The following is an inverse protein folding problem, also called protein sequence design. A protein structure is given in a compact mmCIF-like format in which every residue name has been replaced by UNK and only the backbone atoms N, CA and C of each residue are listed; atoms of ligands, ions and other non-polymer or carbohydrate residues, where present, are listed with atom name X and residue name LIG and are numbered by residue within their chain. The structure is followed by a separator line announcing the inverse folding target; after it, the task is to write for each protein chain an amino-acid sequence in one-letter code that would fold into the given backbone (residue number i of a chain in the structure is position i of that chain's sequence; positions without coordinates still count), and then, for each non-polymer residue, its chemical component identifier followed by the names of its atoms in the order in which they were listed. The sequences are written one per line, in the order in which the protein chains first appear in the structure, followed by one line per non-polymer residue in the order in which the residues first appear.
data_IF_805665816067
#
_entry.id   IF_805665816067
#
_cell.length_a   1.000
_cell.length_b   1.000
_cell.length_c   1.000
_cell.angle_alpha   90.00
_cell.angle_beta   90.00
_cell.angle_gamma   90.00
#
_symmetry.space_group_name_H-M   'P 1'
#
loop_
_entity.id
_entity.type
_entity.pdbx_description
1 polymer ?
#
# COMPACT_ATOMS: atom_id res chain seq x y z
N UNK A 1 -25.38 8.88 39.82
CA UNK A 1 -24.04 9.07 38.71
C UNK A 1 -23.86 7.51 38.60
N UNK A 2 -24.30 6.49 39.02
CA UNK A 2 -24.35 4.97 38.98
C UNK A 2 -24.63 4.77 37.41
N UNK A 3 -25.63 4.83 36.92
CA UNK A 3 -26.14 4.42 35.15
C UNK A 3 -24.74 5.23 34.42
N UNK A 4 -24.38 6.48 34.56
CA UNK A 4 -23.43 6.57 33.59
C UNK A 4 -22.21 5.72 33.46
N UNK A 5 -21.54 5.34 34.48
CA UNK A 5 -20.73 4.55 34.65
C UNK A 5 -20.57 3.00 33.94
N UNK A 6 -21.77 2.61 34.02
CA UNK A 6 -22.60 1.37 33.61
C UNK A 6 -22.36 1.53 31.60
N UNK A 7 -22.67 2.59 31.24
CA UNK A 7 -22.52 2.75 29.82
C UNK A 7 -21.18 2.57 29.15
N UNK A 8 -20.58 3.65 29.68
CA UNK A 8 -18.95 3.44 29.81
C UNK A 8 -18.17 2.50 29.52
N UNK A 9 -18.64 1.70 30.38
CA UNK A 9 -17.91 0.09 30.64
C UNK A 9 -18.11 -0.84 29.64
N UNK A 10 -19.55 -0.88 29.01
CA UNK A 10 -19.99 -1.65 27.92
C UNK A 10 -19.79 -1.18 26.59
N UNK A 11 -19.49 0.13 26.70
CA UNK A 11 -18.80 0.77 24.95
C UNK A 11 -17.08 0.22 24.89
N UNK A 12 -16.71 0.36 26.31
CA UNK A 12 -15.32 -0.14 26.13
C UNK A 12 -14.97 -1.14 25.69
N UNK A 13 -15.89 -2.43 26.75
CA UNK A 13 -15.84 -3.57 26.34
C UNK A 13 -16.02 -4.04 24.94
N UNK A 14 -16.85 -3.40 23.99
CA UNK A 14 -17.78 -3.77 22.77
C UNK A 14 -16.62 -3.13 22.05
N UNK A 15 -15.73 -2.22 22.09
CA UNK A 15 -14.72 -1.98 21.00
C UNK A 15 -13.23 -2.74 21.45
N UNK A 16 -12.82 -3.07 22.62
CA UNK A 16 -11.92 -3.94 22.88
C UNK A 16 -12.59 -5.73 21.83
N UNK A 17 -13.53 -6.10 22.07
CA UNK A 17 -14.07 -7.24 21.14
C UNK A 17 -13.80 -6.75 19.90
N UNK A 18 -14.53 -5.87 19.21
CA UNK A 18 -14.08 -5.71 17.78
C UNK A 18 -12.48 -5.26 17.32
N UNK A 19 -11.95 -4.83 17.95
CA UNK A 19 -10.83 -4.89 17.80
C UNK A 19 -9.83 -6.36 18.36
N UNK A 20 -10.52 -7.29 18.95
CA UNK A 20 -9.47 -8.49 19.12
C UNK A 20 -10.10 -9.16 18.20
N UNK A 21 -10.89 -9.59 17.40
CA UNK A 21 -11.90 -10.09 16.28
C UNK A 21 -11.13 -9.80 15.07
N UNK A 22 -10.83 -8.27 14.82
CA UNK A 22 -9.97 -7.97 13.49
C UNK A 22 -8.44 -8.30 14.01
N UNK A 23 -7.48 -8.23 14.73
CA UNK A 23 -6.82 -8.73 14.96
C UNK A 23 -6.04 -10.05 14.85
N UNK A 24 -6.96 -11.01 15.59
CA UNK A 24 -7.24 -12.78 15.38
C UNK A 24 -7.54 -13.24 13.85
N UNK A 25 -8.51 -12.46 13.13
CA UNK A 25 -8.18 -13.17 11.68
C UNK A 25 -6.79 -12.37 11.02
N UNK A 26 -6.17 -11.40 11.29
CA UNK A 26 -4.64 -11.36 10.58
C UNK A 26 -3.82 -12.11 11.01
N UNK A 27 -3.36 -13.00 12.28
CA UNK A 27 -2.81 -13.69 12.50
C UNK A 27 -2.53 -15.13 12.11
N UNK A 28 -4.40 -15.52 11.80
CA UNK A 28 -4.50 -16.87 11.74
C UNK A 28 -4.24 -16.92 10.38
N UNK A 29 -4.37 -16.20 9.31
CA UNK A 29 -3.65 -15.85 7.53
C UNK A 29 -2.05 -16.38 7.41
N UNK A 30 -1.61 -15.80 8.64
CA UNK A 30 0.16 -15.58 8.60
C UNK A 30 0.01 -17.13 8.83
N UNK A 31 -0.03 -18.08 9.46
CA UNK A 31 0.25 -19.04 10.64
C UNK A 31 -0.43 -19.91 9.53
N UNK A 32 -1.59 -20.06 8.81
CA UNK A 32 -1.92 -20.49 7.57
C UNK A 32 -0.65 -21.30 6.33
N UNK A 33 0.01 -20.13 6.01
CA UNK A 33 0.85 -19.46 4.99
C UNK A 33 2.74 -20.43 5.76
N UNK A 34 2.47 -20.24 6.60
CA UNK A 34 4.08 -21.01 7.39
C UNK A 34 3.80 -22.38 7.45
N UNK A 35 3.11 -23.07 7.57
CA UNK A 35 2.81 -24.76 7.02
C UNK A 35 2.81 -25.30 6.12
N UNK A 36 2.36 -24.82 4.78
CA UNK A 36 2.02 -25.35 3.57
C UNK A 36 3.43 -25.63 3.05
N UNK A 37 4.82 -25.10 3.45
CA UNK A 37 6.04 -24.46 3.09
C UNK A 37 6.86 -25.51 3.02
N UNK A 38 7.10 -26.82 3.67
CA UNK A 38 7.75 -28.37 3.84
C UNK A 38 6.94 -29.41 3.22
N UNK A 39 7.33 -29.45 2.06
CA UNK A 39 7.18 -30.62 0.97
C UNK A 39 8.36 -30.71 0.35
N UNK A 40 9.13 -31.60 -0.08
CA UNK A 40 10.27 -32.26 -0.32
C UNK A 40 10.20 -31.97 -1.59
N UNK A 41 10.95 -31.28 -2.63
CA UNK A 41 11.60 -31.55 -3.81
C UNK A 41 11.72 -32.97 -4.41
N UNK A 42 10.89 -33.13 -5.10
CA UNK A 42 10.97 -34.42 -6.29
C UNK A 42 11.86 -33.85 -7.48
N UNK A 43 12.79 -34.29 -7.59
CA UNK A 43 13.36 -33.86 -9.00
C UNK A 43 13.34 -35.08 -10.11
N UNK A 44 12.32 -34.75 -11.31
CA UNK A 44 12.12 -34.51 -12.49
C UNK A 44 11.76 -34.27 -13.49
N UNK A 45 12.15 -33.43 -14.31
CA UNK A 45 12.10 -34.12 -15.99
C UNK A 45 12.18 -32.81 -16.78
N UNK A 46 12.88 -32.61 -18.64
CA UNK A 46 13.39 -31.78 -18.51
C UNK A 46 12.18 -30.94 -19.71
N UNK A 47 11.80 -29.54 -19.20
CA UNK A 47 11.05 -29.05 -19.91
C UNK A 47 11.46 -28.56 -21.45
N UNK A 48 10.79 -28.66 -22.64
CA UNK A 48 11.56 -28.66 -23.42
C UNK A 48 11.86 -26.86 -24.22
N UNK A 49 12.54 -26.50 -24.73
CA UNK A 49 12.52 -25.08 -25.35
C UNK A 49 11.26 -24.91 -26.12
N UNK A 50 10.33 -24.06 -25.52
CA UNK A 50 9.56 -22.89 -26.12
C UNK A 50 9.97 -22.41 -27.01
N UNK A 51 8.82 -22.06 -28.31
CA UNK A 51 9.69 -20.87 -29.38
C UNK A 51 10.10 -19.59 -28.42
N UNK A 52 10.84 -18.83 -28.74
CA UNK A 52 11.36 -17.69 -28.65
C UNK A 52 11.13 -16.24 -29.09
N UNK A 53 9.76 -16.48 -29.63
CA UNK A 53 9.07 -15.59 -30.69
C UNK A 53 8.44 -14.81 -30.31
N UNK A 54 7.76 -14.68 -28.92
CA UNK A 54 7.22 -13.36 -27.67
C UNK A 54 7.47 -12.57 -26.48
N UNK A 55 8.80 -12.73 -27.00
CA UNK A 55 10.05 -11.95 -26.24
C UNK A 55 9.75 -11.03 -26.20
N UNK A 56 9.76 -9.74 -27.48
CA UNK A 56 10.38 -8.12 -27.42
C UNK A 56 9.22 -7.33 -26.50
N UNK A 57 7.93 -7.69 -26.62
CA UNK A 57 6.76 -6.80 -25.99
C UNK A 57 6.96 -7.46 -24.61
N UNK A 58 6.88 -8.15 -23.81
CA UNK A 58 7.18 -8.60 -22.54
C UNK A 58 8.66 -7.89 -21.40
N UNK A 59 9.48 -7.93 -22.98
CA UNK A 59 10.84 -7.38 -22.57
C UNK A 59 10.92 -5.81 -22.34
N UNK A 60 10.41 -5.27 -23.74
CA UNK A 60 10.67 -3.87 -23.49
C UNK A 60 9.82 -3.13 -22.32
N UNK A 61 8.08 -4.04 -22.14
CA UNK A 61 7.66 -3.66 -20.53
C UNK A 61 8.64 -3.74 -19.28
N UNK A 62 9.28 -4.66 -18.94
CA UNK A 62 10.10 -4.97 -17.92
C UNK A 62 11.09 -3.82 -17.69
N UNK A 63 11.34 -3.57 -19.10
CA UNK A 63 12.25 -2.05 -18.62
C UNK A 63 12.04 -0.85 -18.40
N UNK A 64 10.21 -0.60 -19.17
CA UNK A 64 9.43 0.47 -18.84
C UNK A 64 9.58 0.62 -16.91
N UNK A 65 8.81 -0.89 -16.86
CA UNK A 65 8.59 -0.85 -15.35
C UNK A 65 9.73 -0.98 -14.19
N UNK A 66 10.96 -1.22 -15.15
CA UNK A 66 12.32 -1.44 -14.02
C UNK A 66 12.73 0.55 -13.83
N UNK A 67 12.57 1.27 -14.86
CA UNK A 67 12.53 2.86 -14.93
C UNK A 67 11.43 3.30 -14.00
N UNK A 68 10.62 2.79 -13.36
CA UNK A 68 9.64 3.19 -12.33
C UNK A 68 9.54 3.00 -11.47
N UNK A 69 9.89 1.20 -11.11
CA UNK A 69 10.29 0.67 -10.05
C UNK A 69 11.44 0.21 -9.92
N UNK A 70 12.26 -0.22 -8.30
CA UNK A 70 13.59 -0.71 -8.15
C UNK A 70 13.15 -2.22 -8.78
N UNK A 71 14.76 -2.75 -9.41
CA UNK A 71 14.64 -3.83 -10.17
C UNK A 71 14.24 -4.63 -8.89
N UNK A 72 13.35 -5.73 -9.05
CA UNK A 72 12.92 -7.10 -8.61
C UNK A 72 11.75 -6.36 -7.09
N UNK A 73 11.20 -5.02 -7.30
CA UNK A 73 10.33 -5.04 -6.33
C UNK A 73 8.86 -5.21 -7.11
N UNK A 74 8.83 -5.77 -7.90
CA UNK A 74 7.58 -6.24 -8.58
C UNK A 74 7.08 -7.91 -9.23
N UNK A 75 6.21 -8.16 -8.70
CA UNK A 75 5.93 -9.35 -9.17
C UNK A 75 4.50 -9.62 -10.85
N UNK A 76 5.07 -9.93 -11.53
CA UNK A 76 3.81 -10.15 -12.70
C UNK A 76 2.52 -11.46 -12.18
N UNK A 77 1.98 -10.62 -12.27
CA UNK A 77 0.17 -10.89 -12.05
C UNK A 77 -0.51 -11.73 -13.24
N UNK A 78 0.06 -11.32 -14.64
CA UNK A 78 -0.87 -11.42 -15.78
C UNK A 78 0.20 -11.21 -16.96
N UNK A 79 -0.07 -11.23 -18.60
CA UNK A 79 0.78 -10.38 -19.64
C UNK A 79 1.20 -9.01 -19.27
N UNK A 80 0.20 -8.23 -18.31
CA UNK A 80 0.53 -7.02 -18.59
C UNK A 80 0.25 -6.35 -17.02
N UNK A 81 -0.77 -6.90 -16.10
CA UNK A 81 -0.61 -6.82 -14.42
C UNK A 81 0.44 -6.90 -13.70
N UNK A 82 0.81 -6.35 -12.49
CA UNK A 82 1.55 -6.60 -11.54
C UNK A 82 1.52 -5.96 -10.59
N UNK A 83 2.16 -6.20 -9.27
CA UNK A 83 2.05 -6.31 -8.09
C UNK A 83 3.56 -5.81 -7.46
N UNK A 84 3.57 -4.39 -6.74
CA UNK A 84 4.57 -3.97 -6.00
C UNK A 84 4.84 -4.70 -4.90
N UNK A 85 5.96 -5.90 -4.72
CA UNK A 85 5.88 -6.49 -3.38
C UNK A 85 7.39 -6.09 -2.37
N UNK A 86 7.73 -4.92 -3.10
CA UNK A 86 8.68 -4.08 -1.80
C UNK A 86 7.74 -4.06 -1.10
N UNK A 87 8.33 -4.48 0.29
CA UNK A 87 7.71 -3.95 1.46
C UNK A 87 8.48 -2.97 2.19
N UNK A 88 7.94 -2.59 3.79
CA UNK A 88 8.56 -1.12 3.95
C UNK A 88 10.17 -1.98 3.92
N UNK A 89 11.34 -1.65 3.14
CA UNK A 89 12.81 -1.72 3.72
C UNK A 89 13.45 -1.00 4.69
N UNK A 90 13.80 -1.16 5.75
CA UNK A 90 14.11 -0.63 6.54
C UNK A 90 16.16 -0.21 5.79
N UNK A 91 16.30 1.04 5.83
CA UNK A 91 17.23 1.48 5.51
C UNK A 91 18.37 0.64 6.02
N UNK A 92 19.64 0.71 5.84
CA UNK A 92 21.27 0.02 5.79
C UNK A 92 21.19 0.32 7.63
N UNK A 93 21.69 -0.22 8.40
CA UNK A 93 22.12 0.33 10.03
C UNK A 93 22.95 1.57 9.97
N UNK A 94 23.06 2.34 10.73
CA UNK A 94 23.97 3.36 10.84
C UNK A 94 23.02 4.83 10.69
N UNK A 95 23.61 6.10 10.78
CA UNK A 95 22.70 7.24 11.30
C UNK A 95 22.02 7.64 9.84
N UNK A 96 20.95 8.10 10.36
CA UNK A 96 19.99 8.38 9.45
C UNK A 96 19.85 9.37 8.42
N UNK A 97 20.87 10.53 9.06
CA UNK A 97 20.75 11.98 8.47
C UNK A 97 22.45 11.67 7.22
N UNK A 98 23.06 11.07 7.50
CA UNK A 98 24.26 10.14 6.20
C UNK A 98 23.46 9.70 5.18
N UNK A 99 22.93 8.53 6.18
CA UNK A 99 22.27 8.06 4.70
C UNK A 99 21.32 8.93 4.24
N UNK A 100 20.64 9.63 3.94
CA UNK A 100 19.78 10.52 3.69
C UNK A 100 20.25 12.07 2.88
N UNK A 101 21.55 12.07 3.33
CA UNK A 101 22.34 13.30 2.47
C UNK A 101 22.85 12.04 1.01
N UNK A 102 23.35 11.08 0.92
CA UNK A 102 23.53 10.70 0.34
C UNK A 102 21.99 10.13 -1.43
N UNK A 103 21.10 10.57 -0.40
CA UNK A 103 20.04 9.68 -1.37
C UNK A 103 19.61 11.42 -1.96
N UNK A 104 19.82 12.38 -1.08
CA UNK A 104 19.41 13.94 -1.96
C UNK A 104 20.06 14.18 -2.91
N UNK A 105 21.51 13.67 -3.44
CA UNK A 105 22.08 13.77 -4.36
C UNK A 105 21.39 13.12 -5.44
N UNK A 106 21.03 12.18 -5.38
CA UNK A 106 20.21 11.56 -6.37
C UNK A 106 19.39 12.19 -6.44
N UNK A 107 18.30 12.23 -5.73
CA UNK A 107 16.87 12.73 -5.78
C UNK A 107 16.98 14.35 -6.41
N UNK A 108 18.09 15.06 -6.27
CA UNK A 108 18.24 16.47 -7.02
C UNK A 108 18.82 16.05 -8.59
N UNK A 109 19.10 14.73 -8.79
CA UNK A 109 19.34 14.48 -10.00
C UNK A 109 18.35 14.08 -10.72
N UNK A 110 17.27 13.87 -10.34
CA UNK A 110 15.70 13.11 -11.20
C UNK A 110 15.03 12.14 -10.28
N UNK A 111 16.08 11.02 -9.75
CA UNK A 111 16.11 9.80 -9.08
C UNK A 111 14.55 9.84 -7.96
N UNK A 112 13.85 9.69 -8.97
CA UNK A 112 12.18 8.98 -8.02
C UNK A 112 11.96 8.53 -6.42
N UNK A 113 12.86 7.26 -7.23
CA UNK A 113 13.16 6.48 -6.37
C UNK A 113 14.15 6.74 -4.92
N UNK A 114 14.98 7.55 -5.21
CA UNK A 114 15.66 8.07 -3.66
C UNK A 114 15.06 8.70 -3.46
N UNK A 115 14.07 9.46 -4.41
CA UNK A 115 13.37 10.78 -3.42
C UNK A 115 12.24 10.03 -2.43
N UNK A 116 11.90 8.79 -2.94
CA UNK A 116 10.79 8.23 -2.13
C UNK A 116 11.51 7.10 -0.93
N UNK A 117 12.76 6.98 -1.00
CA UNK A 117 13.48 6.23 -0.44
C UNK A 117 13.96 7.46 1.08
N UNK A 118 13.75 8.59 0.93
CA UNK A 118 14.16 9.85 1.98
C UNK A 118 12.95 9.68 2.90
N UNK A 119 11.58 9.64 1.89
CA UNK A 119 10.57 9.80 2.95
C UNK A 119 10.40 8.13 3.57
N UNK A 120 10.85 7.11 3.20
CA UNK A 120 10.52 5.91 3.99
C UNK A 120 11.75 5.95 5.12
N UNK A 121 12.77 6.54 4.96
CA UNK A 121 13.62 6.81 6.32
C UNK A 121 13.23 7.73 7.25
N UNK A 122 12.42 8.94 6.90
CA UNK A 122 12.05 9.62 7.78
C UNK A 122 10.60 9.44 8.73
N UNK A 123 10.06 8.73 7.52
CA UNK A 123 8.82 7.99 8.59
C UNK A 123 9.02 6.97 9.29
N UNK A 124 10.23 5.96 8.80
CA UNK A 124 10.78 4.73 9.90
C UNK A 124 11.05 5.78 11.32
N UNK A 125 11.92 6.65 10.97
CA UNK A 125 12.36 7.48 12.27
C UNK A 125 11.01 8.63 12.91
N UNK A 126 9.96 9.11 12.27
CA UNK A 126 8.49 9.24 12.82
C UNK A 126 8.07 8.33 13.58
N UNK A 127 8.11 7.10 13.10
CA UNK A 127 7.20 6.03 13.99
C UNK A 127 7.72 5.68 15.17
N UNK A 128 9.39 6.01 15.34
CA UNK A 128 9.61 5.82 16.98
C UNK A 128 9.74 6.82 17.85
N UNK A 129 10.13 8.53 17.09
CA UNK A 129 9.88 9.22 18.20
C UNK A 129 8.59 10.35 18.23
N UNK A 130 7.02 9.79 17.73
CA UNK A 130 5.66 9.84 18.09
C UNK A 130 5.18 9.00 18.77
N UNK A 131 3.82 9.73 19.44
CA UNK A 131 3.25 9.02 20.58
C UNK A 131 2.51 7.62 20.41
N UNK A 132 3.23 7.07 19.62
CA UNK A 132 2.82 5.84 19.69
C UNK A 132 3.29 4.45 19.44
N UNK A 133 4.71 5.33 20.18
CA UNK A 133 5.58 4.34 20.26
C UNK A 133 5.73 3.76 21.90
N UNK A 134 4.59 4.23 22.90
CA UNK A 134 4.23 3.67 24.06
C UNK A 134 3.11 2.28 23.64
N UNK A 135 2.33 2.61 22.26
CA UNK A 135 1.26 1.83 21.99
C UNK A 135 1.81 0.63 21.33
N UNK A 136 3.04 0.89 20.66
CA UNK A 136 3.74 -0.35 19.90
C UNK A 136 4.51 -1.13 21.10
N UNK A 137 4.79 -0.19 22.64
CA UNK A 137 5.94 -0.94 23.45
C UNK A 137 5.07 -1.91 24.21
N UNK A 138 3.88 -1.32 24.58
CA UNK A 138 2.34 -2.19 25.11
C UNK A 138 2.33 -3.67 24.45
N UNK A 139 2.33 -3.50 23.39
CA UNK A 139 1.93 -4.47 21.72
C UNK A 139 3.05 -5.41 21.90
N UNK A 140 4.03 -4.93 21.90
CA UNK A 140 5.51 -6.07 21.95
C UNK A 140 5.30 -6.90 23.25
N UNK A 141 5.32 -5.68 24.31
CA UNK A 141 5.44 -6.93 25.95
C UNK A 141 4.49 -7.64 25.98
N UNK A 142 2.89 -7.29 25.34
CA UNK A 142 2.01 -8.17 24.95
C UNK A 142 2.13 -9.83 24.44
N UNK A 143 2.90 -9.59 23.31
CA UNK A 143 3.10 -10.88 22.41
C UNK A 143 4.90 -11.34 22.63
N UNK A 144 5.12 -10.80 24.07
CA UNK A 144 6.38 -11.72 24.96
C UNK A 144 8.02 -11.36 24.04
N UNK A 145 7.61 -10.04 23.01
CA UNK A 145 8.60 -9.32 22.04
C UNK A 145 9.47 -8.29 22.65
N UNK A 146 8.66 -7.78 24.32
CA UNK A 146 9.17 -6.36 24.74
C UNK A 146 10.88 -6.32 24.84
N UNK A 147 11.32 -7.30 25.26
CA UNK A 147 13.09 -7.06 24.90
C UNK A 147 13.86 -6.75 23.90
N UNK A 148 13.34 -7.25 22.88
CA UNK A 148 13.46 -7.23 21.52
C UNK A 148 12.82 -5.82 20.70
N UNK A 149 12.03 -5.69 21.39
CA UNK A 149 11.31 -4.07 20.91
C UNK A 149 11.96 -2.89 21.11
N UNK A 150 12.77 -3.06 22.77
CA UNK A 150 13.16 -1.89 23.77
C UNK A 150 14.55 -1.93 22.85
N UNK A 151 15.41 -2.97 22.66
CA UNK A 151 16.70 -2.84 21.58
C UNK A 151 16.58 -2.33 20.55
N UNK A 152 15.56 -2.24 19.44
CA UNK A 152 15.75 -2.03 18.60
C UNK A 152 15.05 -0.61 18.69
N UNK A 153 14.36 -0.10 19.67
CA UNK A 153 14.07 1.15 19.74
C UNK A 153 15.15 1.82 19.99
N UNK A 154 15.48 1.59 21.00
CA UNK A 154 16.70 2.47 21.22
C UNK A 154 18.19 2.38 19.95
N UNK A 155 18.00 1.43 19.49
CA UNK A 155 19.10 1.66 18.72
C UNK A 155 18.82 2.38 17.28
N UNK A 156 17.02 2.83 16.99
CA UNK A 156 16.53 3.60 15.94
C UNK A 156 16.60 5.22 16.61
N UNK A 157 16.17 5.33 17.97
CA UNK A 157 15.99 6.43 18.27
C UNK A 157 17.37 7.00 17.92
N UNK A 158 18.70 6.46 18.32
CA UNK A 158 19.74 6.84 18.10
C UNK A 158 20.54 6.82 17.22
N UNK A 159 19.73 6.60 16.19
CA UNK A 159 20.12 6.33 15.03
C UNK A 159 19.69 7.74 14.33
N UNK A 160 18.27 8.00 14.53
CA UNK A 160 17.35 8.97 13.76
C UNK A 160 17.59 10.00 14.28
N UNK A 161 18.49 10.59 15.42
CA UNK A 161 18.66 11.73 16.39
C UNK A 161 19.19 12.91 15.27
N UNK A 162 20.25 12.44 14.61
CA UNK A 162 20.57 13.76 13.80
C UNK A 162 19.97 14.34 13.04
N UNK A 163 18.92 13.11 12.27
CA UNK A 163 17.74 13.40 11.08
C UNK A 163 16.66 14.30 11.61
N UNK A 164 16.44 13.93 12.89
CA UNK A 164 15.05 14.81 13.79
C UNK A 164 15.54 15.83 14.34
N UNK A 165 17.19 16.29 14.84
CA UNK A 165 17.31 17.70 14.86
C UNK A 165 17.62 18.37 13.61
N UNK A 166 18.02 18.29 12.18
CA UNK A 166 17.50 18.81 10.79
C UNK A 166 16.17 18.73 10.05
N UNK A 167 15.66 19.84 10.92
CA UNK A 167 14.20 19.94 10.46
C UNK A 167 13.91 20.33 8.76
N UNK A 168 14.87 20.83 8.39
CA UNK A 168 14.56 21.55 7.15
C UNK A 168 14.68 19.82 6.48
N UNK A 169 15.17 18.74 6.13
CA UNK A 169 14.95 17.87 5.47
C UNK A 169 14.07 16.89 6.54
N UNK A 170 13.77 16.70 7.75
CA UNK A 170 12.94 16.23 8.81
C UNK A 170 11.51 16.26 8.27
N UNK A 171 10.83 18.09 8.09
CA UNK A 171 9.47 18.69 7.74
C UNK A 171 9.28 18.81 6.00
N UNK A 172 10.35 18.47 5.48
CA UNK A 172 10.07 18.43 4.14
C UNK A 172 8.91 17.10 3.05
N UNK A 173 8.32 17.60 2.20
CA UNK A 173 7.56 16.92 1.50
C UNK A 173 7.99 15.62 0.75
N UNK A 174 8.53 15.05 0.92
CA UNK A 174 9.47 13.88 0.08
C UNK A 174 8.59 13.40 -0.44
N UNK A 175 7.34 12.80 0.08
CA UNK A 175 6.06 11.88 0.12
C UNK A 175 5.18 12.31 -2.03
N UNK A 176 4.93 13.87 -1.91
CA UNK A 176 4.59 14.41 -2.54
C UNK A 176 5.38 14.90 -3.79
N UNK A 177 6.66 15.19 -3.34
CA UNK A 177 8.06 14.84 -4.29
C UNK A 177 8.01 13.78 -4.98
N UNK A 178 8.08 12.78 -4.43
CA UNK A 178 8.43 11.32 -4.82
C UNK A 178 6.97 10.67 -6.28
N UNK A 179 6.37 11.13 -5.36
CA UNK A 179 4.90 10.80 -6.41
C UNK A 179 4.76 11.92 -7.51
N UNK A 180 5.49 13.02 -7.74
CA UNK A 180 5.03 14.01 -8.50
C UNK A 180 6.61 13.63 -9.66
N UNK A 181 7.38 12.88 -9.19
CA UNK A 181 8.83 12.74 -10.11
C UNK A 181 8.16 11.25 -10.54
N UNK A 182 7.36 10.49 -10.15
CA UNK A 182 6.67 9.55 -10.78
C UNK A 182 7.09 8.31 -10.43
N UNK A 183 7.73 8.32 -8.98
CA UNK A 183 7.29 6.75 -8.05
C UNK A 183 6.41 6.36 -8.00
N UNK A 184 6.18 5.10 -8.45
CA UNK A 184 4.78 4.27 -8.08
C UNK A 184 4.38 4.00 -6.75
N UNK A 185 5.75 3.48 -6.15
CA UNK A 185 5.24 3.77 -4.46
C UNK A 185 4.91 4.43 -3.25
N UNK A 186 5.78 5.94 -4.23
CA UNK A 186 5.01 7.25 -4.18
C UNK A 186 3.84 7.60 -4.18
N UNK A 187 3.41 7.53 -5.81
CA UNK A 187 2.18 7.49 -5.97
C UNK A 187 0.87 7.11 -5.06
N UNK A 188 1.09 5.51 -5.02
CA UNK A 188 0.32 4.71 -4.08
C UNK A 188 -0.19 4.89 -2.43
N UNK A 189 1.27 5.34 -1.95
CA UNK A 189 1.53 5.89 -0.83
C UNK A 189 0.76 7.54 -0.67
N UNK A 190 1.08 8.46 -1.13
CA UNK A 190 0.61 9.43 -1.37
C UNK A 190 -1.04 9.29 -1.40
N UNK A 191 -1.74 8.21 -2.37
CA UNK A 191 -2.98 7.74 -2.65
C UNK A 191 -4.22 7.43 -1.38
N UNK A 192 -3.59 6.21 -0.36
CA UNK A 192 -4.02 5.48 0.34
C UNK A 192 -3.80 5.97 1.51
N UNK A 193 -2.90 7.19 1.76
CA UNK A 193 -2.53 7.71 3.22
C UNK A 193 -2.66 9.09 3.39
N UNK A 194 -3.45 9.44 3.15
CA UNK A 194 -3.76 11.19 3.12
C UNK A 194 -3.58 11.98 4.44
N UNK A 195 -2.95 10.93 5.43
CA UNK A 195 -2.90 11.58 7.02
C UNK A 195 -1.21 12.34 6.85
N UNK A 196 -0.56 11.62 5.42
CA UNK A 196 0.42 11.95 5.91
C UNK A 196 0.88 12.94 4.86
N UNK A 197 -0.08 13.47 4.19
CA UNK A 197 -0.19 14.48 2.80
C UNK A 197 -0.79 15.70 3.18
N UNK A 198 -1.84 15.73 3.65
CA UNK A 198 -2.89 16.75 4.18
C UNK A 198 -3.20 16.77 5.51
N UNK A 199 -2.53 15.86 6.78
CA UNK A 199 -2.20 16.04 8.12
C UNK A 199 -3.20 15.76 8.73
N UNK A 200 -4.07 16.61 9.56
CA UNK A 200 -4.94 15.95 10.89
C UNK A 200 -5.91 16.52 9.93
N UNK A 201 -7.55 16.05 10.93
CA UNK A 201 -8.55 16.69 10.87
C UNK A 201 -8.85 18.17 10.68
N UNK A 202 -7.59 18.81 11.55
CA UNK A 202 -7.91 20.45 11.83
C UNK A 202 -6.84 21.33 10.77
N UNK A 203 -6.26 19.97 10.51
CA UNK A 203 -5.43 20.77 9.11
C UNK A 203 -6.45 21.11 7.95
N UNK A 204 -7.05 20.16 7.43
CA UNK A 204 -7.90 19.70 6.35
C UNK A 204 -8.95 20.95 6.81
N UNK A 205 -9.55 21.44 8.02
CA UNK A 205 -10.88 22.53 7.99
C UNK A 205 -10.25 23.61 7.85
N UNK A 206 -8.65 23.72 8.54
CA UNK A 206 -8.12 25.29 7.95
C UNK A 206 -7.72 25.38 6.57
N UNK A 207 -7.65 24.50 5.64
CA UNK A 207 -6.96 24.25 4.48
C UNK A 207 -7.77 23.31 3.54
N UNK A 208 -9.43 23.49 3.39
CA UNK A 208 -9.78 22.51 2.62
C UNK A 208 -9.34 22.51 0.89
N UNK A 209 -8.52 23.46 0.44
CA UNK A 209 -7.92 23.48 -1.12
C UNK A 209 -6.94 22.55 -0.65
N UNK A 210 -6.24 21.88 -0.03
CA UNK A 210 -4.94 20.93 0.38
C UNK A 210 -5.81 19.85 -0.02
N UNK A 211 -7.09 19.53 0.59
CA UNK A 211 -7.30 18.17 0.21
C UNK A 211 -8.14 18.16 -1.15
N UNK A 212 -8.76 19.09 -1.67
CA UNK A 212 -9.13 19.00 -2.85
C UNK A 212 -8.30 18.79 -3.94
N UNK A 213 -6.91 19.29 -3.67
CA UNK A 213 -5.59 18.79 -4.74
C UNK A 213 -5.05 17.17 -4.76
N UNK A 214 -5.18 16.86 -2.83
CA UNK A 214 -4.81 15.49 -2.69
C UNK A 214 -5.96 14.52 -3.65
N UNK A 215 -7.30 15.01 -3.28
CA UNK A 215 -8.23 13.79 -3.97
C UNK A 215 -7.90 14.19 -5.46
N UNK A 216 -7.78 15.15 -5.99
CA UNK A 216 -7.10 15.34 -7.56
C UNK A 216 -5.81 14.62 -8.12
N UNK A 217 -4.87 14.66 -7.36
CA UNK A 217 -3.79 14.28 -7.54
C UNK A 217 -3.81 12.22 -7.57
N UNK A 218 -3.92 12.09 -6.21
CA UNK A 218 -4.58 10.84 -5.64
C UNK A 218 -5.29 9.95 -7.05
N UNK A 219 -6.14 10.95 -7.29
CA UNK A 219 -6.99 10.12 -8.68
C UNK A 219 -5.80 10.05 -10.14
N UNK A 220 -5.73 10.86 -10.42
CA UNK A 220 -4.43 11.03 -11.16
C UNK A 220 -3.41 9.94 -11.24
N UNK A 221 -2.76 9.65 -9.83
CA UNK A 221 -1.74 8.43 -10.05
C UNK A 221 -2.38 7.30 -10.00
N UNK A 222 -3.29 6.98 -9.62
CA UNK A 222 -4.02 5.99 -9.53
C UNK A 222 -4.63 5.26 -10.91
N UNK A 223 -4.88 6.57 -11.79
CA UNK A 223 -5.44 6.61 -13.09
C UNK A 223 -4.43 5.82 -13.79
N UNK A 224 -3.07 6.41 -13.62
CA UNK A 224 -1.81 6.45 -14.31
C UNK A 224 -1.43 4.82 -14.03
N UNK A 225 -1.24 4.49 -12.93
CA UNK A 225 -0.78 3.32 -12.31
C UNK A 225 -1.86 1.91 -12.69
N UNK A 226 -3.49 2.36 -12.57
CA UNK A 226 -4.06 1.49 -13.45
C UNK A 226 -3.97 1.15 -14.58
N UNK A 227 -3.63 2.00 -15.96
CA UNK A 227 -3.36 2.00 -17.03
C UNK A 227 -2.05 1.15 -17.15
N UNK A 228 -1.10 1.12 -16.22
CA UNK A 228 -0.03 0.15 -16.75
C UNK A 228 -0.15 -1.16 -15.58
N UNK A 229 -1.47 -1.24 -15.39
CA UNK A 229 -1.88 -2.63 -14.43
C UNK A 229 -0.86 -2.73 -13.52
N UNK A 230 -1.01 -2.01 -12.64
CA UNK A 230 -0.67 -1.88 -10.95
C UNK A 230 -1.99 -2.46 -10.52
N UNK A 231 -1.94 -3.74 -9.58
CA UNK A 231 -3.22 -4.50 -9.10
C UNK A 231 -2.99 -3.44 -7.56
N UNK A 232 -2.18 -3.43 -6.96
CA UNK A 232 -2.53 -2.18 -6.13
C UNK A 232 -3.63 -1.17 -6.36
N UNK A 233 -3.08 -0.07 -7.10
CA UNK A 233 -3.69 0.58 -7.99
C UNK A 233 -5.18 0.54 -8.05
N UNK A 234 -5.59 -0.74 -8.89
CA UNK A 234 -6.90 -1.78 -9.05
C UNK A 234 -7.71 -1.29 -7.45
N UNK A 235 -7.21 -2.09 -6.76
CA UNK A 235 -7.58 -2.18 -5.46
C UNK A 235 -8.15 -0.77 -4.70
N UNK A 236 -7.24 0.19 -5.09
CA UNK A 236 -7.41 1.38 -4.38
C UNK A 236 -8.83 2.06 -4.71
N UNK A 237 -8.77 2.01 -6.32
CA UNK A 237 -9.66 2.85 -6.90
C UNK A 237 -11.33 2.08 -6.61
N UNK A 238 -11.07 0.81 -6.26
CA UNK A 238 -12.30 -0.19 -6.06
C UNK A 238 -12.48 0.57 -4.37
N UNK A 239 -11.85 1.01 -4.17
CA UNK A 239 -11.95 1.06 -2.35
C UNK A 239 -12.56 2.73 -2.20
N UNK A 240 -11.82 3.83 -3.53
CA UNK A 240 -12.25 4.96 -3.64
C UNK A 240 -13.46 4.85 -4.08
N UNK A 241 -14.11 4.28 -5.02
CA UNK A 241 -15.45 4.40 -5.30
C UNK A 241 -16.83 3.26 -4.33
N UNK A 242 -16.02 2.52 -3.41
CA UNK A 242 -17.06 2.00 -2.35
C UNK A 242 -17.27 2.82 -1.45
N UNK A 243 -16.52 4.05 -1.60
CA UNK A 243 -16.26 4.92 0.00
C UNK A 243 -16.38 6.04 -0.07
N UNK A 244 -15.82 6.90 -1.00
CA UNK A 244 -16.17 7.90 -1.55
C UNK A 244 -15.64 8.50 -1.30
N UNK A 245 -13.80 7.79 -1.12
CA UNK A 245 -12.66 8.70 -0.36
C UNK A 245 -12.19 9.93 -1.69
N UNK A 246 -11.56 9.54 -2.42
CA UNK A 246 -11.11 9.94 -3.85
C UNK A 246 -12.00 10.78 -4.80
N UNK A 247 -13.18 9.75 -5.05
CA UNK A 247 -13.99 9.74 -5.66
C UNK A 247 -15.77 9.43 -5.45
N UNK A 248 -16.75 10.35 -5.80
CA UNK A 248 -17.78 9.88 -5.38
C UNK A 248 -18.13 8.41 -5.14
N UNK A 249 -19.17 7.97 -4.75
CA UNK A 249 -19.19 6.56 -4.45
C UNK A 249 -20.35 6.66 -5.85
N UNK A 250 -19.57 4.75 -6.71
CA UNK A 250 -20.52 4.44 -7.72
C UNK A 250 -20.33 2.21 -7.23
N UNK A 251 -21.15 1.96 -6.77
CA UNK A 251 -21.53 0.55 -6.62
C UNK A 251 -21.10 -0.06 -8.17
N UNK A 252 -21.44 0.54 -9.57
CA UNK A 252 -21.37 -0.11 -10.64
C UNK A 252 -19.79 -0.23 -10.47
N UNK A 253 -19.19 1.13 -10.57
CA UNK A 253 -17.87 0.92 -10.63
C UNK A 253 -16.85 0.03 -9.72
N UNK A 254 -17.29 0.17 -8.27
CA UNK A 254 -16.92 -0.42 -7.72
C UNK A 254 -17.18 -1.89 -7.87
N UNK A 255 -18.38 -2.08 -7.83
CA UNK A 255 -17.61 -3.86 -8.79
C UNK A 255 -17.24 -4.22 -9.98
N UNK A 256 -17.04 -3.46 -10.98
CA UNK A 256 -15.91 -3.73 -12.29
C UNK A 256 -15.09 -3.82 -11.56
N UNK A 257 -14.49 -3.06 -11.45
CA UNK A 257 -13.48 -3.34 -10.26
C UNK A 257 -12.78 -4.53 -9.86
N UNK A 258 -13.74 -5.03 -8.56
CA UNK A 258 -13.82 -6.43 -8.15
C UNK A 258 -13.66 -7.84 -8.93
N UNK A 259 -14.25 -6.87 -10.23
CA UNK A 259 -14.60 -8.27 -11.14
C UNK A 259 -12.93 -8.14 -12.05
N UNK A 260 -12.52 -7.38 -12.19
CA UNK A 260 -11.08 -7.31 -12.91
C UNK A 260 -10.25 -7.71 -11.97
N UNK A 261 -10.06 -7.67 -10.77
CA UNK A 261 -9.19 -8.17 -9.34
C UNK A 261 -9.44 -9.26 -9.21
N UNK A 262 -10.61 -10.10 -9.37
CA UNK A 262 -10.88 -11.55 -9.62
C UNK A 262 -10.10 -12.31 -10.80
N UNK A 263 -10.35 -11.37 -11.48
CA UNK A 263 -9.82 -12.55 -12.87
C UNK A 263 -8.51 -12.11 -13.01
N UNK A 264 -7.55 -11.18 -12.11
CA UNK A 264 -6.72 -11.02 -12.08
C UNK A 264 -5.64 -12.16 -10.85
N UNK A 265 -6.47 -12.05 -9.85
CA UNK A 265 -5.93 -12.74 -8.54
C UNK A 265 -7.42 -13.60 -7.93
N UNK A 266 -7.46 -14.61 -8.82
CA UNK A 266 -8.86 -15.35 -7.97
C UNK A 266 -8.57 -15.83 -6.63
N UNK A 267 -7.13 -16.52 -6.19
CA UNK A 267 -7.05 -16.25 -4.71
C UNK A 267 -7.00 -15.13 -3.60
N UNK A 268 -7.47 -13.80 -4.23
CA UNK A 268 -7.09 -12.91 -3.07
C UNK A 268 -8.75 -12.16 -3.22
N UNK A 269 -9.42 -12.24 -4.62
CA UNK A 269 -10.82 -12.41 -5.07
C UNK A 269 -11.53 -12.76 -5.59
N UNK A 270 -12.33 -13.55 -4.49
CA UNK A 270 -12.70 -14.71 -5.23
C UNK A 270 -14.41 -14.26 -5.86
N UNK A 271 -14.81 -15.88 -6.67
CA UNK A 271 -16.11 -15.66 -6.95
C UNK A 271 -17.49 -14.63 -5.88
N UNK A 272 -16.63 -15.38 -4.84
CA UNK A 272 -18.10 -15.00 -3.82
C UNK A 272 -17.61 -13.25 -3.49
N UNK A 273 -16.48 -12.78 -3.81
CA UNK A 273 -16.59 -11.46 -3.59
C UNK A 273 -17.20 -10.71 -4.86
N UNK A 274 -17.39 -11.61 -5.90
CA UNK A 274 -18.48 -10.83 -6.98
C UNK A 274 -19.39 -10.88 -6.91
N UNK A 275 -19.89 -12.27 -6.34
CA UNK A 275 -21.57 -11.98 -6.12
C UNK A 275 -21.87 -11.69 -5.13
N UNK A 276 -21.02 -10.73 -3.65
CA UNK A 276 -21.67 -10.13 -3.29
C UNK A 276 -21.71 -8.36 -3.47
N UNK A 277 -20.76 -8.38 -4.22
CA UNK A 277 -20.17 -7.17 -5.26
C UNK A 277 -21.65 -6.54 -5.84
N UNK A 278 -22.22 -7.93 -6.53
CA UNK A 278 -23.42 -7.39 -7.54
C UNK A 278 -24.56 -7.65 -7.01
N UNK A 279 -24.76 -8.03 -5.24
CA UNK A 279 -25.98 -8.58 -4.77
C UNK A 279 -27.13 -7.52 -4.68
N UNK A 280 -26.49 -6.28 -4.80
CA UNK A 280 -27.15 -5.09 -4.24
C UNK A 280 -27.46 -4.21 -5.59
N UNK A 281 -27.04 -4.96 -6.76
CA UNK A 281 -27.47 -4.24 -8.23
C UNK A 281 -28.53 -4.74 -9.00
N UNK A 282 -28.90 -3.65 -9.44
CA UNK A 282 -30.10 -3.90 -10.75
C UNK A 282 -29.97 -4.96 -11.66
N UNK A 283 -30.05 -6.07 -12.57
CA UNK A 283 -29.82 -6.48 -13.85
C UNK A 283 -29.27 -5.61 -14.70
N UNK A 284 -29.85 -4.58 -15.37
CA UNK A 284 -28.88 -3.31 -15.20
C UNK A 284 -27.82 -2.97 -15.11
N UNK A 285 -27.41 -2.35 -13.66
CA UNK A 285 -26.04 -2.11 -13.40
C UNK A 285 -25.40 -3.03 -13.04
N UNK A 286 -25.90 -4.45 -13.10
CA UNK A 286 -24.79 -5.68 -13.58
C UNK A 286 -24.06 -5.89 -14.81
N UNK A 287 -24.92 -5.59 -15.46
CA UNK A 287 -24.49 -5.44 -17.16
C UNK A 287 -23.82 -4.70 -17.46
N UNK A 288 -24.25 -2.97 -16.94
CA UNK A 288 -23.00 -2.11 -16.86
C UNK A 288 -21.68 -1.89 -15.91
N UNK A 289 -21.75 -3.10 -14.66
CA UNK A 289 -20.11 -3.19 -14.20
C UNK A 289 -19.69 -4.41 -15.13
N UNK A 290 -20.15 -5.35 -15.84
CA UNK A 290 -19.89 -6.01 -16.35
C UNK A 290 -18.67 -5.37 -18.02
N UNK A 291 -19.55 -4.72 -18.58
CA UNK A 291 -18.79 -3.87 -19.41
C UNK A 291 -17.78 -3.07 -19.27
N UNK A 292 -17.98 -2.54 -17.92
CA UNK A 292 -16.57 -1.91 -17.78
C UNK A 292 -15.69 -2.42 -17.10
N UNK A 293 -16.29 -3.89 -16.72
CA UNK A 293 -14.73 -4.46 -15.79
C UNK A 293 -13.99 -5.10 -17.46
N UNK A 294 -14.85 -5.62 -18.63
CA UNK A 294 -14.07 -5.59 -19.63
C UNK A 294 -13.27 -4.54 -20.31
N UNK A 295 -13.53 -3.33 -20.10
CA UNK A 295 -12.93 -2.02 -20.73
C UNK A 295 -11.84 -1.90 -19.87
N UNK A 296 -11.82 -1.79 -18.34
CA UNK A 296 -10.96 -1.98 -18.07
C UNK A 296 -10.36 -3.17 -17.78
N UNK A 297 -10.37 -4.00 -18.15
CA UNK A 297 -9.21 -5.38 -17.55
C UNK A 297 -8.48 -5.43 -19.27
N UNK A 298 -9.15 -5.10 -20.11
CA UNK A 298 -8.68 -4.70 -21.44
C UNK A 298 -7.28 -3.52 -22.06
N UNK A 299 -7.46 -2.36 -20.93
CA UNK A 299 -6.87 -1.47 -20.91
C UNK A 299 -5.59 -1.75 -20.37
N UNK A 300 -5.72 -2.54 -19.02
CA UNK A 300 -4.97 -2.24 -17.69
C UNK A 300 -3.85 -3.57 -17.61
N UNK A 301 -4.47 -4.80 -18.78
CA UNK A 301 -4.13 -6.09 -18.61
C UNK A 301 -4.01 -7.14 -19.43
N UNK A 302 -4.51 -6.63 -20.68
CA UNK A 302 -4.04 -6.98 -21.89
C UNK A 302 -2.88 -6.75 -22.83
N UNK A 303 -2.40 -7.15 -23.18
CA UNK A 303 -1.15 -6.29 -24.72
C UNK A 303 -1.58 -5.55 -25.37
#
# INVERSE_FOLDING_TARGET
MKKRLIGIVVVAVALAVVIGVFWGHRLQANDAQRKSGEKEVQEDAPIGRGDSSAFPATRARELELEKKIPPGSYKALGPKAYEIIRGREFRPPGDALAHVKQLIQRSESGDATATYEIYLTIDQCRTFTSDRADQLADSASSLGSGGWFLERSERLLKECESLVLDQKIYRADWLSKAAAMGSQEAMLAYSVSPQEVIGSLDDVIHDPEKLAQWKENSSKYLNEMESQGNFAALGSLKRAYTYGRTRDRDPVAATAYTRVLSRINPRLYTSDDVIKAESDLSSRERADARALSEKIFHNCCVP
#
